data_IF_168863241382
#
_entry.id   IF_168863241382
#
_cell.length_a   1.000
_cell.length_b   1.000
_cell.length_c   1.000
_cell.angle_alpha   90.00
_cell.angle_beta   90.00
_cell.angle_gamma   90.00
#
_symmetry.space_group_name_H-M   'P 1'
#
loop_
_entity.id
_entity.type
_entity.pdbx_description
1 polymer ?
#
# COMPACT_ATOMS: atom_id res chain seq x y z
N UNK A 1 1.98 13.53 15.32
CA UNK A 1 1.06 13.34 15.88
C UNK A 1 -0.29 14.62 15.32
N UNK A 2 -0.24 16.16 15.18
CA UNK A 2 -1.01 17.18 14.80
C UNK A 2 -0.72 17.12 13.20
N UNK A 3 0.21 16.89 12.70
CA UNK A 3 0.37 16.76 11.05
C UNK A 3 -0.72 15.35 10.64
N UNK A 4 -0.46 14.27 11.30
CA UNK A 4 -0.93 13.28 10.81
C UNK A 4 -2.69 13.36 11.05
N UNK A 5 -3.19 13.65 12.14
CA UNK A 5 -4.34 14.34 11.82
C UNK A 5 -4.79 15.13 11.40
N UNK A 6 -4.41 16.37 10.70
CA UNK A 6 -4.59 17.30 9.35
C UNK A 6 -4.82 16.73 8.51
N UNK A 7 -3.29 15.87 7.51
CA UNK A 7 -4.14 14.91 6.90
C UNK A 7 -5.27 14.07 6.55
N UNK A 8 -5.69 13.99 7.70
CA UNK A 8 -7.36 13.53 7.69
C UNK A 8 -8.38 14.50 7.77
N UNK A 9 -8.32 15.42 7.64
CA UNK A 9 -8.97 16.57 7.87
C UNK A 9 -9.94 17.10 9.50
N UNK A 10 -8.60 16.14 10.24
CA UNK A 10 -9.16 16.44 11.73
C UNK A 10 -8.15 16.99 12.45
N UNK A 11 -8.80 18.75 12.76
CA UNK A 11 -8.10 20.12 12.70
C UNK A 11 -8.16 19.83 15.00
N UNK A 12 -7.05 19.79 15.33
CA UNK A 12 -6.88 19.56 17.09
C UNK A 12 -6.95 21.28 17.52
N UNK A 13 -7.55 21.53 17.90
CA UNK A 13 -7.38 22.78 18.68
C UNK A 13 -6.01 22.42 20.43
N UNK A 14 -5.88 23.74 20.36
CA UNK A 14 -4.50 23.34 21.32
C UNK A 14 -4.95 23.46 23.18
N UNK A 15 -6.19 23.68 23.24
CA UNK A 15 -6.67 23.69 24.31
C UNK A 15 -8.04 23.16 24.79
N UNK A 16 -8.79 21.47 23.79
CA UNK A 16 -9.52 20.76 24.34
C UNK A 16 -8.88 19.30 25.08
N UNK A 17 -9.47 19.74 26.30
CA UNK A 17 -9.81 18.24 27.31
C UNK A 17 -8.83 17.06 27.15
N UNK A 18 -7.82 16.81 28.53
CA UNK A 18 -6.97 15.76 28.28
C UNK A 18 -7.32 14.12 27.81
N UNK A 19 -8.73 14.17 28.04
CA UNK A 19 -9.24 12.53 27.89
C UNK A 19 -9.64 12.25 26.17
N UNK A 20 -9.04 13.75 25.41
CA UNK A 20 -9.25 13.66 23.70
C UNK A 20 -8.19 13.27 23.05
N UNK A 21 -7.27 13.93 24.35
CA UNK A 21 -5.50 14.02 23.57
C UNK A 21 -5.28 12.51 23.89
N UNK A 22 -5.94 12.06 25.06
CA UNK A 22 -5.11 10.15 25.20
C UNK A 22 -5.50 9.11 24.17
N UNK A 23 -6.81 9.79 23.79
CA UNK A 23 -7.68 8.48 22.88
C UNK A 23 -6.51 8.80 21.33
N UNK A 24 -6.77 10.18 20.89
CA UNK A 24 -5.86 10.78 19.95
C UNK A 24 -4.36 10.26 19.61
N UNK A 25 -3.21 10.35 21.09
CA UNK A 25 -2.34 9.67 21.35
C UNK A 25 -2.40 8.17 21.24
N UNK A 26 -2.92 7.48 22.04
CA UNK A 26 -3.64 5.87 21.67
C UNK A 26 -3.66 6.01 20.28
N UNK A 27 -4.26 6.11 19.19
CA UNK A 27 -4.51 5.78 17.92
C UNK A 27 -3.13 6.41 16.88
N UNK A 28 -2.48 7.29 16.71
CA UNK A 28 -0.99 7.82 17.13
C UNK A 28 -0.02 6.49 17.28
N UNK A 29 -0.06 6.53 18.36
CA UNK A 29 1.19 5.26 18.98
C UNK A 29 1.33 4.09 18.38
N UNK A 30 -0.66 3.38 17.81
CA UNK A 30 -0.19 2.13 17.15
C UNK A 30 0.13 2.09 15.58
N UNK A 31 -0.40 3.49 15.12
CA UNK A 31 -0.29 4.20 13.32
C UNK A 31 1.55 4.20 13.76
N UNK A 32 2.21 4.51 14.66
CA UNK A 32 4.20 4.36 14.88
C UNK A 32 4.36 3.08 15.05
N UNK A 33 3.57 2.27 15.71
CA UNK A 33 4.36 1.21 15.92
C UNK A 33 3.88 0.34 14.48
N UNK A 34 2.48 0.40 14.21
CA UNK A 34 2.39 -0.26 12.43
C UNK A 34 3.31 -0.12 11.31
N UNK A 35 3.90 1.58 11.62
CA UNK A 35 4.96 2.10 10.28
C UNK A 35 6.36 1.91 10.79
N UNK A 36 6.64 1.51 12.06
CA UNK A 36 8.20 1.02 12.09
C UNK A 36 9.28 0.00 11.45
N UNK A 37 9.90 0.07 11.16
CA UNK A 37 10.95 -0.61 10.15
C UNK A 37 10.63 -2.18 10.37
N UNK A 38 10.66 -2.20 11.59
CA UNK A 38 11.13 -3.68 12.50
C UNK A 38 9.79 -4.45 12.13
N UNK A 39 8.57 -3.76 12.82
CA UNK A 39 7.56 -4.07 12.97
C UNK A 39 6.43 -4.19 11.49
N UNK A 40 7.15 -4.19 10.62
CA UNK A 40 6.52 -3.80 8.94
C UNK A 40 7.37 -5.07 8.81
N UNK A 41 8.83 -4.93 8.81
CA UNK A 41 9.65 -6.24 8.28
C UNK A 41 9.03 -7.74 8.77
N UNK A 42 8.78 -7.61 10.12
CA UNK A 42 8.09 -8.99 10.57
C UNK A 42 6.61 -9.75 10.55
N UNK A 43 5.94 -8.37 10.68
CA UNK A 43 4.04 -8.43 10.65
C UNK A 43 3.66 -7.92 9.39
N UNK A 44 4.84 -7.12 8.89
CA UNK A 44 3.92 -6.26 7.65
C UNK A 44 3.25 -7.02 6.71
N UNK A 45 3.90 -8.31 6.48
CA UNK A 45 3.04 -9.35 5.15
C UNK A 45 1.71 -8.89 5.38
N UNK A 46 1.19 -8.53 7.02
CA UNK A 46 -0.19 -9.00 7.79
C UNK A 46 -1.00 -7.70 6.92
N UNK A 47 -0.57 -6.73 7.56
CA UNK A 47 -1.32 -5.77 7.24
C UNK A 47 -0.57 -4.15 6.55
N UNK A 48 -0.11 -4.83 5.66
CA UNK A 48 0.56 -3.54 4.66
C UNK A 48 -0.22 -2.94 3.93
N UNK A 49 -0.93 -4.07 3.44
CA UNK A 49 -1.98 -3.41 2.52
C UNK A 49 -2.92 -2.60 2.53
N UNK A 50 -3.36 -2.76 3.52
CA UNK A 50 -4.51 -2.35 4.51
C UNK A 50 -4.40 -0.65 5.28
N UNK A 51 -5.36 0.10 5.12
CA UNK A 51 -5.01 1.55 5.96
C UNK A 51 -5.22 0.93 7.66
N UNK A 52 -4.41 1.78 8.16
CA UNK A 52 -3.77 1.35 9.55
C UNK A 52 -4.88 1.25 10.30
N UNK A 53 -6.18 1.96 10.46
CA UNK A 53 -7.49 1.63 11.11
C UNK A 53 -8.32 0.75 10.95
N UNK A 54 -7.95 -0.20 10.06
CA UNK A 54 -8.63 -1.56 9.20
C UNK A 54 -7.81 -2.68 9.26
N UNK A 55 -6.58 -2.70 10.37
CA UNK A 55 -5.98 -3.52 10.39
C UNK A 55 -6.39 -4.95 10.29
N UNK A 56 -8.05 -4.95 11.55
CA UNK A 56 -8.37 -6.06 11.95
C UNK A 56 -9.43 -7.09 10.68
N UNK A 57 -9.28 -6.12 9.43
CA UNK A 57 -10.10 -6.82 8.50
C UNK A 57 -9.67 -7.46 8.21
N UNK A 58 -8.04 -8.03 7.98
CA UNK A 58 -7.29 -9.14 7.73
C UNK A 58 -7.55 -10.21 8.49
N UNK A 59 -7.91 -9.95 9.90
CA UNK A 59 -8.02 -11.16 11.11
C UNK A 59 -10.08 -11.96 10.54
N UNK A 60 -10.59 -10.73 10.22
CA UNK A 60 -12.06 -11.12 9.51
C UNK A 60 -12.20 -11.74 8.51
N UNK A 61 -11.16 -11.91 7.19
CA UNK A 61 -10.73 -12.29 6.19
C UNK A 61 -10.11 -13.99 6.67
N UNK A 62 -9.51 -13.88 7.49
CA UNK A 62 -8.66 -15.17 7.69
C UNK A 62 -9.89 -16.00 8.71
N UNK A 63 -10.89 -15.20 9.25
CA UNK A 63 -11.74 -15.87 9.95
C UNK A 63 -13.07 -16.57 9.16
N UNK A 64 -13.37 -15.71 8.23
CA UNK A 64 -13.70 -16.22 7.30
C UNK A 64 -13.55 -17.63 6.51
N UNK A 65 -12.20 -17.39 5.99
CA UNK A 65 -11.23 -18.94 5.40
C UNK A 65 -11.53 -20.15 6.28
N UNK A 66 -11.00 -19.79 7.43
CA UNK A 66 -12.00 -21.01 8.84
C UNK A 66 -13.29 -20.90 8.61
N UNK A 67 -13.77 -20.33 8.52
CA UNK A 67 -15.35 -20.31 8.55
C UNK A 67 -15.69 -21.76 7.67
N UNK A 68 -15.32 -21.43 6.43
CA UNK A 68 -15.84 -21.94 5.29
C UNK A 68 -15.01 -23.26 4.94
N UNK A 69 -14.10 -23.87 5.26
CA UNK A 69 -13.33 -24.50 5.23
C UNK A 69 -13.72 -25.27 6.39
N UNK A 70 -13.10 -24.92 8.15
CA UNK A 70 -13.39 -25.84 8.64
C UNK A 70 -14.71 -25.78 9.81
N UNK A 71 -15.06 -24.29 9.81
CA UNK A 71 -17.08 -24.65 10.76
C UNK A 71 -17.74 -25.31 9.85
N UNK A 72 -18.23 -25.11 8.01
CA UNK A 72 -19.21 -25.82 7.23
C UNK A 72 -19.05 -26.99 7.47
N UNK A 73 -17.95 -27.64 7.86
CA UNK A 73 -18.22 -29.43 8.04
C UNK A 73 -18.66 -29.86 9.45
N UNK A 74 -19.05 -29.31 10.28
CA UNK A 74 -19.76 -29.59 11.75
C UNK A 74 -20.94 -29.31 11.79
N UNK A 75 -21.77 -28.71 10.50
CA UNK A 75 -23.07 -28.67 9.96
C UNK A 75 -23.16 -30.06 9.51
N UNK A 76 -24.48 -30.97 10.24
CA UNK A 76 -24.53 -31.85 9.94
C UNK A 76 -25.31 -31.91 8.59
N UNK A 77 -25.41 -33.28 8.21
CA UNK A 77 -26.15 -33.59 7.04
C UNK A 77 -27.03 -32.98 5.97
N UNK A 78 -26.99 -31.64 5.83
CA UNK A 78 -27.94 -30.81 5.06
C UNK A 78 -26.99 -29.45 4.25
N UNK A 79 -26.21 -30.34 2.91
CA UNK A 79 -25.84 -29.90 2.10
C UNK A 79 -25.96 -28.29 1.94
N UNK A 80 -27.52 -27.93 2.00
CA UNK A 80 -28.25 -26.75 1.64
C UNK A 80 -28.10 -25.98 2.34
N UNK A 81 -28.05 -26.33 3.61
CA UNK A 81 -27.80 -25.07 5.10
C UNK A 81 -26.83 -24.90 4.89
N UNK A 82 -25.31 -25.44 4.63
CA UNK A 82 -24.11 -25.72 4.40
C UNK A 82 -23.62 -24.29 3.18
N UNK A 83 -24.44 -24.38 2.21
CA UNK A 83 -24.48 -23.21 0.95
C UNK A 83 -25.10 -22.32 1.44
N UNK A 84 -26.06 -22.07 1.77
CA UNK A 84 -27.04 -20.95 2.44
C UNK A 84 -26.19 -20.19 2.95
N UNK A 85 -25.78 -21.09 4.56
CA UNK A 85 -24.67 -19.85 5.57
C UNK A 85 -23.46 -19.17 4.48
N UNK A 86 -22.83 -20.49 3.67
CA UNK A 86 -21.37 -20.26 3.29
C UNK A 86 -21.92 -18.57 2.59
N UNK A 87 -22.96 -18.44 1.19
CA UNK A 87 -23.69 -17.56 0.93
C UNK A 87 -23.78 -16.40 1.56
N UNK A 88 -24.95 -16.31 2.64
CA UNK A 88 -24.87 -15.37 3.23
C UNK A 88 -23.00 -14.75 3.81
N UNK A 89 -22.89 -15.88 4.63
CA UNK A 89 -21.03 -14.82 5.34
C UNK A 89 -20.92 -14.08 4.00
N UNK A 90 -20.79 -14.67 2.41
CA UNK A 90 -19.64 -14.20 1.83
C UNK A 90 -20.60 -12.69 1.36
N UNK A 91 -21.55 -12.43 1.35
CA UNK A 91 -23.03 -11.42 1.21
C UNK A 91 -22.59 -10.40 2.45
N UNK A 92 -22.26 -10.96 3.60
CA UNK A 92 -21.85 -9.76 4.82
C UNK A 92 -20.23 -9.83 4.56
N UNK A 93 -19.27 -10.25 4.22
CA UNK A 93 -17.95 -9.58 3.81
C UNK A 93 -18.02 -8.61 2.75
N UNK A 94 -18.48 -9.03 1.51
CA UNK A 94 -18.59 -8.22 0.34
C UNK A 94 -19.42 -6.84 0.93
N UNK A 95 -19.87 -6.85 1.98
CA UNK A 95 -20.78 -5.64 2.01
C UNK A 95 -20.09 -4.77 2.68
N UNK A 96 -19.07 -5.43 4.22
CA UNK A 96 -17.69 -4.96 4.44
C UNK A 96 -17.14 -4.56 3.56
N UNK A 97 -16.56 -5.06 2.70
CA UNK A 97 -15.71 -4.41 1.69
C UNK A 97 -15.95 -3.13 0.81
N UNK A 98 -17.51 -3.38 1.23
CA UNK A 98 -17.74 -2.25 0.09
C UNK A 98 -18.25 -1.03 0.45
N UNK A 99 -18.62 -0.94 2.08
CA UNK A 99 -18.61 -0.02 2.92
C UNK A 99 -17.14 0.85 3.28
N UNK A 100 -16.86 0.21 4.27
CA UNK A 100 -15.29 0.24 4.89
C UNK A 100 -14.40 0.40 3.65
N UNK A 101 -14.12 -0.25 2.96
CA UNK A 101 -12.97 -0.30 2.09
C UNK A 101 -11.85 -0.06 2.26
N UNK A 102 -11.51 -0.85 3.18
CA UNK A 102 -10.64 -1.60 3.81
C UNK A 102 -8.68 -1.11 3.18
N UNK A 103 -8.88 -1.72 2.21
CA UNK A 103 -7.10 -1.53 1.37
C UNK A 103 -7.18 0.18 0.70
N UNK A 104 -5.79 -0.18 1.14
CA UNK A 104 -5.14 1.31 0.69
C UNK A 104 -5.44 1.65 -0.71
N UNK A 105 -4.82 0.83 -1.87
CA UNK A 105 -5.40 0.79 -3.10
C UNK A 105 -6.64 0.12 -3.34
N UNK A 106 -7.46 1.34 -4.57
CA UNK A 106 -8.92 1.44 -4.08
C UNK A 106 -8.84 0.03 -5.50
N UNK A 107 -8.19 -0.22 -6.22
CA UNK A 107 -8.10 -1.34 -7.28
C UNK A 107 -8.34 -2.42 -6.54
N UNK A 108 -7.81 -2.90 -5.37
CA UNK A 108 -7.62 -4.14 -4.43
C UNK A 108 -8.95 -3.82 -3.92
N UNK A 109 -9.45 -2.97 -3.19
CA UNK A 109 -10.99 -2.96 -2.78
C UNK A 109 -12.00 -3.93 -4.00
N UNK A 110 -11.86 -3.27 -5.00
CA UNK A 110 -12.26 -3.55 -6.28
C UNK A 110 -12.59 -4.84 -6.90
N UNK A 111 -11.25 -5.88 -6.66
CA UNK A 111 -10.67 -7.06 -6.85
C UNK A 111 -11.33 -7.92 -6.08
N UNK A 112 -11.07 -7.52 -4.50
CA UNK A 112 -11.43 -8.10 -3.57
C UNK A 112 -12.81 -8.50 -3.13
N UNK A 113 -13.66 -6.91 -3.90
CA UNK A 113 -15.10 -7.22 -3.88
C UNK A 113 -15.71 -8.01 -5.16
N UNK A 114 -15.17 -8.44 -6.45
CA UNK A 114 -15.80 -8.95 -7.04
C UNK A 114 -15.13 -10.16 -6.95
N UNK A 115 -13.54 -10.61 -6.09
CA UNK A 115 -13.60 -12.48 -5.84
C UNK A 115 -14.85 -12.92 -5.01
N UNK A 116 -15.30 -11.84 -4.11
CA UNK A 116 -16.50 -12.24 -3.34
C UNK A 116 -17.85 -12.48 -3.84
N UNK A 117 -18.17 -11.38 -4.95
CA UNK A 117 -19.18 -11.87 -5.86
C UNK A 117 -18.99 -12.68 -6.49
N UNK A 118 -17.87 -12.84 -7.56
CA UNK A 118 -17.58 -14.68 -7.87
C UNK A 118 -17.95 -16.31 -7.25
N UNK A 119 -17.47 -15.56 -5.87
CA UNK A 119 -17.94 -16.94 -4.73
C UNK A 119 -19.06 -16.92 -4.44
N UNK A 120 -19.95 -16.04 -4.45
CA UNK A 120 -21.43 -16.12 -4.18
C UNK A 120 -22.13 -16.78 -5.41
N UNK A 121 -21.38 -16.73 -6.83
CA UNK A 121 -22.15 -17.27 -7.95
C UNK A 121 -21.76 -18.84 -7.83
N UNK A 122 -20.32 -18.74 -7.13
CA UNK A 122 -19.92 -20.50 -7.68
C UNK A 122 -20.66 -21.31 -6.94
N UNK A 123 -20.84 -20.69 -5.27
CA UNK A 123 -21.50 -21.56 -4.44
C UNK A 123 -22.89 -21.21 -4.72
N UNK A 124 -23.52 -20.53 -5.14
CA UNK A 124 -25.18 -20.47 -5.96
C UNK A 124 -25.04 -21.69 -7.16
N UNK A 125 -24.25 -22.09 -7.77
CA UNK A 125 -24.69 -23.23 -8.69
C UNK A 125 -24.16 -24.27 -8.02
N UNK A 126 -23.55 -24.24 -6.89
CA UNK A 126 -23.16 -25.59 -6.14
C UNK A 126 -25.00 -25.73 -5.18
N UNK A 127 -25.20 -24.71 -4.49
CA UNK A 127 -27.29 -24.76 -4.21
C UNK A 127 -27.82 -25.14 -4.96
N UNK A 128 -28.30 -24.93 -6.11
CA UNK A 128 -28.79 -25.30 -7.48
C UNK A 128 -28.82 -26.58 -7.48
N UNK A 129 -27.35 -27.45 -7.89
CA UNK A 129 -27.23 -28.44 -8.12
C UNK A 129 -27.75 -29.59 -7.08
N UNK A 130 -27.48 -28.94 -6.23
CA UNK A 130 -27.75 -29.92 -4.65
C UNK A 130 -29.58 -29.70 -4.58
N UNK A 131 -29.99 -28.65 -4.78
CA UNK A 131 -31.23 -28.65 -4.82
C UNK A 131 -32.02 -29.49 -5.49
N UNK A 132 -31.73 -29.25 -7.17
CA UNK A 132 -32.15 -30.38 -8.10
C UNK A 132 -31.91 -31.46 -7.61
N UNK A 133 -30.83 -32.14 -6.96
CA UNK A 133 -30.67 -33.47 -6.64
C UNK A 133 -31.43 -34.32 -5.68
N UNK A 134 -31.85 -33.52 -5.01
CA UNK A 134 -33.11 -33.20 -3.71
C UNK A 134 -34.33 -33.55 -4.31
N UNK A 135 -34.50 -32.69 -4.72
CA UNK A 135 -36.06 -32.66 -5.40
C UNK A 135 -36.15 -33.51 -6.56
N UNK A 136 -35.84 -33.67 -7.70
CA UNK A 136 -35.60 -34.72 -8.95
C UNK A 136 -36.20 -33.91 -9.99
N UNK A 137 -36.53 -32.40 -9.93
CA UNK A 137 -37.40 -31.61 -10.83
C UNK A 137 -36.21 -30.91 -11.64
N UNK A 138 -36.55 -31.66 -13.11
CA UNK A 138 -35.89 -31.08 -14.16
C UNK A 138 -36.68 -29.91 -14.62
N UNK A 139 -36.87 -29.27 -13.45
CA UNK A 139 -37.54 -27.94 -13.66
C UNK A 139 -36.69 -26.65 -15.03
N UNK A 140 -35.11 -27.02 -14.60
CA UNK A 140 -34.30 -26.28 -15.40
C UNK A 140 -33.11 -27.14 -16.00
N UNK A 141 -32.74 -26.84 -17.19
CA UNK A 141 -31.77 -27.61 -17.81
C UNK A 141 -30.35 -27.59 -17.28
N UNK A 142 -30.06 -28.38 -15.85
CA UNK A 142 -28.92 -28.39 -15.15
C UNK A 142 -27.54 -27.73 -16.36
N UNK A 143 -27.10 -28.62 -17.37
CA UNK A 143 -26.20 -28.24 -17.97
C UNK A 143 -26.13 -27.11 -18.76
N UNK A 144 -27.19 -26.34 -18.80
CA UNK A 144 -27.20 -24.74 -19.39
C UNK A 144 -27.31 -24.14 -17.95
N UNK A 145 -27.19 -23.90 -16.77
CA UNK A 145 -26.98 -23.32 -15.75
C UNK A 145 -25.47 -23.24 -15.49
N UNK A 146 -24.94 -24.34 -15.26
CA UNK A 146 -24.11 -24.42 -14.80
C UNK A 146 -23.05 -23.80 -16.13
N UNK A 147 -23.16 -24.11 -17.63
CA UNK A 147 -22.13 -24.02 -18.24
C UNK A 147 -22.81 -22.03 -18.14
N UNK A 148 -23.82 -21.54 -18.29
CA UNK A 148 -23.70 -20.14 -18.24
C UNK A 148 -23.00 -19.45 -16.57
N UNK A 149 -23.21 -20.08 -15.78
CA UNK A 149 -22.75 -19.74 -14.56
C UNK A 149 -20.80 -20.03 -14.15
N UNK A 150 -20.66 -20.94 -14.95
CA UNK A 150 -18.89 -21.13 -15.68
C UNK A 150 -18.15 -19.73 -16.55
N UNK A 151 -19.18 -19.88 -17.55
CA UNK A 151 -18.65 -18.95 -18.42
C UNK A 151 -18.73 -17.13 -17.76
N UNK A 152 -19.78 -17.19 -16.90
CA UNK A 152 -19.92 -15.75 -15.73
C UNK A 152 -18.79 -15.61 -14.80
N UNK A 153 -18.39 -16.94 -14.76
CA UNK A 153 -17.24 -16.92 -13.41
C UNK A 153 -15.74 -16.81 -14.04
N UNK A 154 -15.57 -17.33 -15.60
CA UNK A 154 -14.57 -17.29 -16.34
C UNK A 154 -13.95 -16.01 -16.84
N UNK A 155 -15.10 -15.39 -17.22
CA UNK A 155 -15.54 -13.80 -17.61
C UNK A 155 -14.89 -12.92 -16.38
N UNK A 156 -15.63 -13.21 -15.12
CA UNK A 156 -14.71 -12.57 -13.87
C UNK A 156 -13.38 -12.69 -13.34
N UNK A 157 -12.72 -13.71 -13.61
CA UNK A 157 -11.99 -13.96 -13.06
C UNK A 157 -10.85 -13.23 -14.12
N UNK A 158 -10.33 -13.50 -15.81
CA UNK A 158 -10.32 -12.84 -16.30
C UNK A 158 -10.58 -11.12 -16.59
N UNK A 159 -11.46 -10.75 -16.12
CA UNK A 159 -11.42 -9.18 -16.24
C UNK A 159 -10.81 -8.79 -14.76
N UNK A 160 -10.88 -9.52 -13.73
CA UNK A 160 -10.25 -9.25 -12.24
C UNK A 160 -8.35 -9.20 -12.53
N UNK A 161 -8.17 -10.23 -13.54
CA UNK A 161 -6.62 -10.38 -13.44
C UNK A 161 -6.58 -9.42 -14.74
N UNK A 162 -6.92 -9.12 -15.51
CA UNK A 162 -6.88 -7.49 -16.30
C UNK A 162 -6.90 -6.17 -15.63
N UNK A 163 -7.46 -6.23 -14.78
CA UNK A 163 -7.71 -4.98 -13.46
C UNK A 163 -6.53 -5.15 -12.89
N UNK A 164 -5.78 -5.91 -12.23
CA UNK A 164 -4.69 -6.29 -11.34
C UNK A 164 -3.33 -6.34 -12.57
N UNK A 165 -3.05 -6.43 -13.22
CA UNK A 165 -1.99 -6.38 -14.79
C UNK A 165 -2.20 -5.01 -15.12
N UNK A 166 -2.98 -4.40 -15.51
CA UNK A 166 -2.94 -2.88 -15.78
C UNK A 166 -2.36 -2.29 -14.78
N UNK A 167 -3.08 -2.36 -13.35
CA UNK A 167 -2.39 -1.75 -12.24
C UNK A 167 -1.44 -2.12 -11.92
N UNK A 168 -0.48 -3.19 -12.23
CA UNK A 168 0.71 -3.78 -11.91
C UNK A 168 1.76 -2.72 -12.99
N UNK A 169 1.06 -2.73 -14.15
CA UNK A 169 1.85 -1.84 -15.12
C UNK A 169 2.03 -0.46 -15.19
N UNK A 170 0.54 0.36 -14.54
CA UNK A 170 0.81 1.58 -14.30
C UNK A 170 1.58 2.05 -12.93
N UNK A 171 1.71 1.05 -11.80
CA UNK A 171 2.39 1.36 -11.20
C UNK A 171 4.34 1.04 -10.78
N UNK A 172 4.41 0.42 -12.25
CA UNK A 172 5.89 -0.10 -12.80
C UNK A 172 6.50 1.40 -13.09
N UNK A 173 5.57 1.97 -14.17
CA UNK A 173 6.13 2.97 -14.90
C UNK A 173 5.79 4.22 -13.67
N UNK A 174 5.20 4.52 -12.85
CA UNK A 174 5.03 5.25 -11.75
C UNK A 174 6.42 5.13 -10.96
N UNK A 175 7.00 4.30 -10.25
CA UNK A 175 8.26 3.70 -9.64
C UNK A 175 9.38 4.34 -10.68
N UNK A 176 9.42 3.74 -12.02
CA UNK A 176 10.24 4.02 -13.06
C UNK A 176 10.46 5.69 -13.16
N UNK A 177 9.34 6.63 -13.14
CA UNK A 177 9.20 7.70 -13.63
C UNK A 177 10.05 8.81 -12.50
N UNK A 178 9.63 8.25 -10.50
CA UNK A 178 9.82 8.92 -9.43
C UNK A 178 11.80 8.66 -9.26
N UNK A 179 11.94 7.17 -10.00
CA UNK A 179 13.51 6.91 -9.65
C UNK A 179 13.93 7.71 -10.64
N UNK A 180 13.04 7.97 -11.96
CA UNK A 180 14.33 9.47 -12.98
C UNK A 180 14.33 10.48 -12.27
N UNK A 181 13.25 11.13 -11.65
CA UNK A 181 13.34 12.22 -11.28
C UNK A 181 14.45 12.61 -9.96
N UNK A 182 14.65 11.72 -8.94
CA UNK A 182 15.32 11.37 -7.85
C UNK A 182 16.66 11.33 -8.50
N UNK A 183 16.71 10.40 -9.72
CA UNK A 183 18.42 10.42 -10.25
C UNK A 183 18.91 12.05 -10.67
N UNK A 184 17.95 12.66 -11.34
CA UNK A 184 18.13 13.90 -12.21
C UNK A 184 18.28 14.89 -11.16
N UNK A 185 17.95 14.86 -10.13
CA UNK A 185 17.76 15.68 -9.15
C UNK A 185 19.06 15.41 -8.32
N UNK A 186 19.90 14.31 -7.61
CA UNK A 186 20.95 14.03 -7.49
C UNK A 186 22.07 14.21 -8.44
N UNK A 187 22.01 14.54 -10.07
CA UNK A 187 23.01 14.53 -10.73
C UNK A 187 22.81 16.16 -10.90
N UNK A 188 22.11 16.83 -10.43
CA UNK A 188 21.72 18.16 -10.22
C UNK A 188 22.69 19.00 -9.85
N UNK A 189 22.08 18.65 -8.40
CA UNK A 189 22.98 18.89 -7.37
C UNK A 189 24.51 18.33 -7.13
N UNK A 190 24.96 17.25 -7.42
CA UNK A 190 26.36 16.97 -8.06
C UNK A 190 27.10 17.58 -8.67
N UNK A 191 26.31 18.61 -9.93
CA UNK A 191 27.17 19.10 -11.25
C UNK A 191 27.26 20.54 -10.70
N UNK A 192 26.25 21.21 -9.92
CA UNK A 192 26.24 22.52 -8.87
C UNK A 192 27.08 22.46 -8.25
N UNK A 193 27.10 21.33 -7.49
CA UNK A 193 28.81 21.23 -6.37
C UNK A 193 29.90 21.28 -7.08
N UNK A 194 29.86 20.22 -8.27
CA UNK A 194 31.35 20.24 -8.71
C UNK A 194 31.75 22.13 -9.65
N UNK A 195 30.62 22.21 -10.35
CA UNK A 195 30.37 24.00 -10.42
C UNK A 195 31.14 24.91 -10.20
N UNK A 196 30.46 25.08 -8.91
CA UNK A 196 30.63 25.80 -7.61
C UNK A 196 32.30 25.50 -7.01
N UNK A 197 32.41 24.56 -6.79
CA UNK A 197 34.10 23.81 -6.66
C UNK A 197 35.71 24.44 -7.50
N UNK A 198 34.79 24.20 -8.63
CA UNK A 198 35.72 24.70 -10.18
C UNK A 198 35.85 26.02 -10.17
N UNK A 199 34.84 26.91 -10.05
CA UNK A 199 34.68 27.96 -10.13
C UNK A 199 35.27 28.96 -8.97
N UNK A 200 35.10 28.28 -7.64
CA UNK A 200 35.78 28.58 -6.78
C UNK A 200 37.94 28.71 -6.75
N UNK A 201 38.01 27.38 -7.61
CA UNK A 201 39.32 27.03 -7.47
C UNK A 201 40.20 28.00 -8.61
N UNK A 202 39.17 28.46 -9.93
CA UNK A 202 39.29 29.46 -10.99
C UNK A 202 39.50 30.73 -10.21
N UNK A 203 38.98 30.87 -9.48
CA UNK A 203 38.55 32.14 -8.52
C UNK A 203 39.92 32.52 -7.99
N UNK A 204 40.37 31.22 -7.08
CA UNK A 204 41.63 31.50 -6.43
C UNK A 204 42.67 31.61 -7.13
N UNK A 205 42.86 30.76 -8.38
CA UNK A 205 44.03 30.44 -9.37
C UNK A 205 44.39 32.01 -9.82
N UNK A 206 43.22 32.29 -10.14
CA UNK A 206 43.50 33.90 -11.30
C UNK A 206 43.92 35.36 -10.23
N UNK A 207 43.01 35.39 -8.81
CA UNK A 207 43.65 36.05 -7.22
C UNK A 207 45.36 35.70 -7.59
N UNK A 208 45.50 34.67 -7.26
CA UNK A 208 47.23 34.64 -6.81
C UNK A 208 48.49 34.80 -8.05
N UNK A 209 47.85 34.46 -9.00
CA UNK A 209 48.67 35.32 -10.25
C UNK A 209 48.51 36.58 -10.29
N UNK A 210 47.34 37.32 -9.61
CA UNK A 210 47.66 38.56 -10.11
C UNK A 210 47.92 39.69 -8.39
N UNK A 211 49.12 39.45 -8.12
CA UNK A 211 49.73 40.06 -7.24
C UNK A 211 49.51 41.38 -6.89
N UNK A 212 48.59 41.87 -6.73
CA UNK A 212 47.30 43.09 -6.07
C UNK A 212 47.26 42.71 -4.54
N UNK A 213 47.87 43.78 -3.70
CA UNK A 213 47.65 43.04 -2.24
C UNK A 213 46.12 43.40 -2.06
N UNK A 214 44.99 42.99 -2.30
CA UNK A 214 43.63 43.15 -2.23
C UNK A 214 42.82 41.77 -1.22
N UNK A 215 42.41 41.83 -0.20
CA UNK A 215 42.07 40.80 0.05
C UNK A 215 41.34 39.84 -0.64
N UNK A 216 41.45 38.53 -0.11
CA UNK A 216 40.75 37.90 -0.85
C UNK A 216 38.82 38.01 -1.03
N UNK A 217 38.68 37.36 -2.58
CA UNK A 217 37.14 37.30 -2.59
C UNK A 217 37.11 35.90 -1.33
N UNK A 218 35.06 36.00 -1.28
CA UNK A 218 34.68 35.14 -0.58
C UNK A 218 35.07 33.59 -1.04
N UNK A 219 34.63 33.23 -2.32
CA UNK A 219 35.01 31.82 -2.71
C UNK A 219 37.01 31.43 -2.83
N UNK A 220 37.55 32.37 -3.14
CA UNK A 220 39.18 31.76 -3.17
C UNK A 220 39.52 31.47 -1.62
N UNK A 221 38.83 32.77 -0.75
CA UNK A 221 39.13 32.30 0.83
C UNK A 221 38.51 31.18 0.89
N UNK A 222 37.40 30.82 0.68
CA UNK A 222 36.86 29.12 1.05
C UNK A 222 37.55 28.33 0.48
N UNK A 223 38.14 28.44 -0.66
CA UNK A 223 39.51 27.16 -1.40
C UNK A 223 40.70 27.04 -1.07
N UNK A 224 41.25 27.84 -0.07
CA UNK A 224 42.08 28.22 0.49
C UNK A 224 42.38 27.70 1.71
N UNK A 225 41.09 28.05 2.19
CA UNK A 225 41.26 26.81 3.89
C UNK A 225 40.71 25.55 3.40
N UNK A 226 39.73 25.17 2.48
CA UNK A 226 40.02 24.03 2.05
C UNK A 226 41.13 23.18 1.82
N UNK A 227 42.11 23.81 1.12
CA UNK A 227 43.23 23.15 0.58
C UNK A 227 44.18 23.10 2.09
N UNK A 228 43.99 23.97 3.06
CA UNK A 228 44.88 24.44 4.69
C UNK A 228 44.62 22.97 5.16
N UNK A 229 42.79 22.95 5.32
CA UNK A 229 42.83 21.45 6.19
C UNK A 229 43.40 20.34 5.02
N UNK A 230 43.21 20.33 4.02
CA UNK A 230 43.98 18.70 3.20
C UNK A 230 44.88 18.53 3.65
N UNK A 231 46.22 19.51 3.65
CA UNK A 231 47.52 19.52 3.87
C UNK A 231 47.30 19.60 5.33
N UNK A 232 47.10 19.62 6.71
CA UNK A 232 46.69 19.62 7.82
C UNK A 232 46.46 17.68 8.07
N UNK A 233 45.35 17.50 6.75
CA UNK A 233 45.00 16.16 7.04
C UNK A 233 46.15 15.09 6.87
N UNK A 234 47.02 15.38 5.53
CA UNK A 234 47.55 14.86 5.02
C UNK A 234 49.06 14.46 5.77
N UNK A 235 49.32 16.01 6.74
CA UNK A 235 50.83 15.91 7.55
C UNK A 235 50.20 15.28 9.44
N UNK A 236 48.96 14.46 9.09
CA UNK A 236 48.48 13.68 10.43
C UNK A 236 48.39 12.50 10.11
N UNK A 237 48.37 12.14 8.86
CA UNK A 237 49.00 10.20 8.56
C UNK A 237 50.99 10.41 8.60
#
# INVERSE_FOLDING_TARGET
>A
MRAYFATRGRYIKEHEFYDVENDLLYEYMCYLNMTDSVNRLRVGFIYQNYVPEFWWFEVLELLRKLFMNGLVIFVHNNPVLKAVLSITWSILLMSGILYYRPYVAWSNNLVSSMTQFQLILTLWVGLVLVLNAQTGLNLLNQQQIVNIMLILNFMAVVATGYIMLDEARSLSKQQIAIQEAERKDKIHHAVTRLWRKAYNHAVYKAMQTNQTGRAFSVPAFLEAVRLHKLELAQAAE
#
